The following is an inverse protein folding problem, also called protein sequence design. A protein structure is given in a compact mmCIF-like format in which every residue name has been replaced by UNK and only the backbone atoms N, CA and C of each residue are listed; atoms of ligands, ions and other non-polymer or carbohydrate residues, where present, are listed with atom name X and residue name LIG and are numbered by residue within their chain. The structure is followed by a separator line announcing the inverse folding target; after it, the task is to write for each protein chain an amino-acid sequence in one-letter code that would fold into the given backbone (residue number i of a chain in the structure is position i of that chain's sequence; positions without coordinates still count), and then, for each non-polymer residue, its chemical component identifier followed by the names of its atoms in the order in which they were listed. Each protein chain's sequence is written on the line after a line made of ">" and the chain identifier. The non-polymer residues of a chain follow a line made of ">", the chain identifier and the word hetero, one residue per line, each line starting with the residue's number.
data_IF_438147672199
#
_entry.id   IF_438147672199
#
_cell.length_a   1.000
_cell.length_b   1.000
_cell.length_c   1.000
_cell.angle_alpha   90.00
_cell.angle_beta   90.00
_cell.angle_gamma   90.00
#
_symmetry.space_group_name_H-M   'P 1'
#
loop_
_entity.id
_entity.type
_entity.pdbx_description
1 polymer ?
#
# COMPACT_ATOMS: atom_id res chain seq x y z
N UNK A 1 -22.32 -21.99 38.40
CA UNK A 1 -22.41 -22.69 37.16
C UNK A 1 -22.02 -22.18 36.30
N UNK A 2 -20.93 -22.93 35.58
CA UNK A 2 -20.04 -23.06 34.10
C UNK A 2 -19.60 -22.00 33.86
N UNK A 3 -18.20 -21.84 34.21
CA UNK A 3 -17.30 -21.13 32.92
C UNK A 3 -17.25 -22.16 32.07
N UNK A 4 -17.19 -21.50 30.83
CA UNK A 4 -16.98 -21.55 29.61
C UNK A 4 -15.50 -21.73 29.04
N UNK A 5 -14.73 -22.88 28.53
CA UNK A 5 -13.63 -22.53 28.36
C UNK A 5 -13.88 -21.92 27.00
N UNK A 6 -12.93 -20.74 27.20
CA UNK A 6 -12.37 -19.52 26.00
C UNK A 6 -10.95 -20.57 25.57
N UNK A 7 -11.41 -20.83 24.60
CA UNK A 7 -10.30 -21.65 23.53
C UNK A 7 -9.24 -20.15 23.07
N UNK A 8 -8.22 -21.12 22.09
CA UNK A 8 -7.30 -19.79 22.28
C UNK A 8 -7.48 -18.41 21.47
N UNK A 9 -7.55 -17.67 21.37
CA UNK A 9 -7.85 -16.06 20.54
C UNK A 9 -6.80 -16.50 19.85
N UNK A 10 -7.38 -16.70 18.63
CA UNK A 10 -6.33 -16.41 17.51
C UNK A 10 -5.78 -15.07 17.14
N UNK A 11 -4.57 -14.84 16.58
CA UNK A 11 -4.10 -13.53 16.71
C UNK A 11 -5.06 -13.27 14.95
N UNK A 12 -6.15 -12.35 15.47
CA UNK A 12 -6.31 -11.56 14.51
C UNK A 12 -6.17 -10.10 14.19
N UNK A 13 -5.15 -9.77 13.40
CA UNK A 13 -5.15 -8.46 13.17
C UNK A 13 -6.14 -7.38 13.11
N UNK A 14 -6.66 -6.82 14.58
CA UNK A 14 -7.65 -5.55 14.53
C UNK A 14 -7.71 -5.35 12.79
N UNK A 15 -9.09 -5.14 12.86
CA UNK A 15 -9.73 -4.64 11.50
C UNK A 15 -9.03 -3.71 11.01
N UNK A 16 -9.28 -2.90 11.56
CA UNK A 16 -7.71 -1.09 11.23
C UNK A 16 -6.74 -1.77 10.48
N UNK A 17 -6.34 -2.34 11.44
CA UNK A 17 -4.80 -2.24 10.97
C UNK A 17 -4.93 -3.17 9.68
N UNK A 18 -5.63 -3.92 9.55
CA UNK A 18 -5.59 -5.18 7.73
C UNK A 18 -6.10 -3.94 7.07
N UNK A 19 -7.34 -3.05 7.47
CA UNK A 19 -8.02 -1.67 6.30
C UNK A 19 -6.61 -0.79 5.61
N UNK A 20 -5.93 -0.59 6.80
CA UNK A 20 -4.51 0.36 6.60
C UNK A 20 -4.15 -0.82 5.57
N UNK A 21 -3.38 -1.11 6.04
CA UNK A 21 -2.18 -2.54 5.68
C UNK A 21 -2.83 -2.51 3.93
N UNK A 22 -3.80 -3.56 3.54
CA UNK A 22 -4.32 -3.54 2.61
C UNK A 22 -4.37 -2.21 1.51
N UNK A 23 -4.99 -1.23 1.84
CA UNK A 23 -5.49 0.15 1.04
C UNK A 23 -3.67 0.70 1.02
N UNK A 24 -2.85 0.42 1.93
CA UNK A 24 -1.90 1.06 1.21
C UNK A 24 -1.38 -0.06 0.57
N UNK A 25 -1.16 -1.09 0.46
CA UNK A 25 -0.37 -1.89 -0.13
C UNK A 25 -0.74 -2.07 -1.38
N UNK A 26 -2.09 -1.63 -1.81
CA UNK A 26 -3.07 -1.37 -2.88
C UNK A 26 -2.04 -0.07 -3.81
N UNK A 27 -2.23 0.68 -3.11
CA UNK A 27 -1.86 2.03 -3.32
C UNK A 27 -0.08 1.72 -3.84
N UNK A 28 0.47 1.13 -3.05
CA UNK A 28 2.29 1.14 -3.35
C UNK A 28 2.20 0.26 -4.88
N UNK A 29 1.76 -0.57 -5.40
CA UNK A 29 1.45 -1.66 -6.04
C UNK A 29 1.39 -0.87 -7.49
N UNK A 30 0.03 -0.02 -7.40
CA UNK A 30 -0.12 1.28 -8.61
C UNK A 30 0.99 2.06 -8.09
N UNK A 31 1.34 2.79 -7.97
CA UNK A 31 2.79 3.24 -7.48
C UNK A 31 4.16 3.11 -7.91
N UNK A 32 4.09 1.53 -8.10
CA UNK A 32 5.32 0.87 -8.88
C UNK A 32 5.12 0.64 -9.99
N UNK A 33 3.55 0.27 -9.93
CA UNK A 33 3.33 0.20 -11.90
C UNK A 33 3.54 1.88 -12.80
N UNK A 34 2.85 2.60 -12.40
CA UNK A 34 3.12 4.19 -12.83
C UNK A 34 5.18 4.17 -12.83
N UNK A 35 5.33 3.80 -11.80
CA UNK A 35 7.00 4.04 -12.01
C UNK A 35 7.99 3.56 -13.00
N UNK A 36 7.25 1.70 -13.34
CA UNK A 36 7.59 1.05 -14.33
C UNK A 36 7.41 1.38 -15.90
N UNK A 37 6.23 2.07 -15.67
CA UNK A 37 5.47 2.58 -17.07
C UNK A 37 6.83 3.70 -17.14
N UNK A 38 7.19 4.75 -16.10
CA UNK A 38 8.05 6.16 -16.57
C UNK A 38 9.40 5.66 -17.05
N UNK A 39 9.68 4.53 -16.81
CA UNK A 39 10.81 4.30 -17.28
C UNK A 39 10.60 3.02 -18.36
N UNK A 40 9.95 2.23 -18.49
CA UNK A 40 9.81 1.45 -20.41
C UNK A 40 9.12 1.98 -20.96
N UNK A 41 8.50 3.79 -20.98
CA UNK A 41 8.45 4.40 -22.15
C UNK A 41 9.47 5.48 -21.64
N UNK A 42 10.46 5.33 -21.30
CA UNK A 42 11.51 6.49 -21.23
C UNK A 42 11.21 7.73 -20.99
N UNK A 43 10.12 8.08 -20.62
CA UNK A 43 9.19 9.04 -19.82
C UNK A 43 10.30 10.43 -20.55
N UNK A 44 10.66 11.25 -20.98
CA UNK A 44 11.56 12.94 -21.23
C UNK A 44 13.23 12.11 -20.88
N UNK A 45 13.51 10.63 -21.06
CA UNK A 45 14.93 9.99 -20.91
C UNK A 45 15.04 9.94 -20.03
N UNK A 46 13.93 9.62 -19.03
CA UNK A 46 14.21 9.03 -17.55
C UNK A 46 14.73 7.64 -17.64
N UNK A 47 14.13 6.81 -18.33
CA UNK A 47 14.59 5.24 -17.97
C UNK A 47 16.09 4.93 -18.89
N UNK A 48 16.55 5.80 -19.45
CA UNK A 48 18.10 5.87 -20.52
C UNK A 48 18.62 6.49 -18.90
N UNK A 49 18.40 7.29 -18.42
CA UNK A 49 19.51 8.19 -17.20
C UNK A 49 19.39 6.55 -16.14
N UNK A 50 17.98 6.05 -15.85
CA UNK A 50 18.27 5.57 -14.85
C UNK A 50 18.98 4.00 -15.11
N UNK A 51 19.08 3.28 -16.43
CA UNK A 51 19.85 2.64 -17.23
C UNK A 51 21.38 2.62 -17.14
N UNK A 52 21.87 4.09 -17.53
CA UNK A 52 23.28 4.25 -17.52
C UNK A 52 24.10 4.86 -16.51
N UNK A 53 22.93 4.96 -15.00
CA UNK A 53 23.62 5.39 -13.74
C UNK A 53 24.32 4.25 -13.41
N UNK A 54 25.33 4.53 -12.94
CA UNK A 54 26.59 3.78 -11.89
C UNK A 54 25.64 2.97 -10.64
N UNK A 55 25.13 3.90 -10.39
CA UNK A 55 23.94 3.55 -9.22
C UNK A 55 22.34 3.26 -9.28
N UNK A 56 22.39 2.23 -10.21
CA UNK A 56 21.12 1.94 -10.63
C UNK A 56 20.18 1.40 -9.60
N UNK A 57 20.58 0.59 -8.58
CA UNK A 57 19.85 -0.07 -7.73
C UNK A 57 19.34 1.16 -7.13
N UNK A 58 20.14 2.19 -6.29
CA UNK A 58 19.48 3.32 -5.55
C UNK A 58 18.69 4.05 -6.30
N UNK A 59 19.20 4.41 -7.52
CA UNK A 59 17.94 4.75 -8.16
C UNK A 59 16.69 4.34 -8.08
N UNK A 60 16.42 3.20 -8.77
CA UNK A 60 15.73 1.89 -8.14
C UNK A 60 14.64 2.10 -7.08
N UNK A 61 15.46 1.86 -6.21
CA UNK A 61 14.88 2.04 -4.51
C UNK A 61 14.21 3.34 -4.07
N UNK A 62 15.26 4.71 -4.42
CA UNK A 62 14.61 5.94 -4.12
C UNK A 62 12.85 5.66 -4.93
N UNK A 63 13.31 5.45 -6.20
CA UNK A 63 11.83 5.41 -7.29
C UNK A 63 10.84 4.97 -6.65
N UNK A 64 11.26 3.59 -6.55
CA UNK A 64 9.95 2.44 -5.98
C UNK A 64 9.38 2.90 -4.50
N UNK A 65 10.87 3.43 -3.30
CA UNK A 65 10.08 3.84 -2.40
C UNK A 65 9.19 5.46 -2.25
N UNK A 66 9.82 6.14 -3.27
CA UNK A 66 8.99 7.65 -3.19
C UNK A 66 7.75 7.47 -4.04
N UNK A 67 7.22 6.51 -5.26
CA UNK A 67 5.76 6.32 -5.78
C UNK A 67 5.39 5.34 -4.66
N UNK A 68 6.01 4.68 -4.63
CA UNK A 68 4.90 3.95 -3.02
C UNK A 68 4.62 4.16 -2.16
N UNK A 69 5.45 5.35 -1.00
CA UNK A 69 4.49 6.18 -0.51
C UNK A 69 3.56 6.69 -0.73
N UNK A 70 4.26 7.25 -1.48
CA UNK A 70 2.95 8.49 -2.29
C UNK A 70 1.54 8.00 -2.49
N UNK A 71 1.83 7.29 -3.67
CA UNK A 71 0.19 5.94 -4.13
C UNK A 71 0.00 5.29 -3.02
N UNK A 72 0.46 4.65 -1.78
CA UNK A 72 -0.07 4.05 -0.53
C UNK A 72 -0.45 4.87 0.06
N UNK A 73 -0.25 6.17 0.30
CA UNK A 73 -0.72 7.15 1.49
C UNK A 73 -2.46 7.88 0.51
N UNK A 74 -1.74 8.09 -0.89
CA UNK A 74 -2.99 8.61 -1.55
C UNK A 74 -4.17 7.22 -1.72
N UNK A 75 -4.06 6.55 -1.87
CA UNK A 75 -5.07 5.12 -1.98
C UNK A 75 -5.96 4.52 -0.06
N UNK A 76 -4.73 4.85 0.80
CA UNK A 76 -5.46 4.72 2.14
C UNK A 76 -5.79 6.44 2.20
N UNK A 77 -5.91 7.19 1.86
CA UNK A 77 -6.63 8.39 2.28
C UNK A 77 -7.60 8.43 1.74
N UNK A 78 -7.92 7.89 0.30
CA UNK A 78 -9.49 7.78 -0.52
C UNK A 78 -10.56 6.58 0.28
N UNK A 79 -9.99 6.13 0.48
CA UNK A 79 -10.45 4.38 1.39
C UNK A 79 -10.80 4.97 2.64
N UNK A 80 -10.11 5.91 3.40
CA UNK A 80 -10.61 6.58 4.57
C UNK A 80 -12.25 7.24 4.63
N UNK A 81 -11.44 8.34 3.67
CA UNK A 81 -12.51 9.11 3.01
C UNK A 81 -14.25 8.43 2.72
N UNK A 82 -13.81 7.06 1.89
CA UNK A 82 -14.84 6.50 1.58
C UNK A 82 -15.63 5.61 2.98
N UNK A 83 -14.81 5.48 3.64
CA UNK A 83 -15.69 4.48 5.08
C UNK A 83 -16.49 4.86 5.69
N UNK A 84 -17.83 4.19 5.60
CA UNK A 84 -18.87 4.49 6.46
C UNK A 84 -18.96 4.76 7.73
N UNK A 85 -19.57 5.69 7.93
CA UNK A 85 -19.75 6.31 8.92
C UNK A 85 -20.11 5.53 10.07
N UNK A 86 -21.24 4.48 10.23
CA UNK A 86 -21.90 3.45 10.80
C UNK A 86 -21.52 2.46 11.49
N UNK A 87 -20.73 2.40 12.39
CA UNK A 87 -20.27 1.33 12.98
C UNK A 87 -20.56 0.01 13.53
N UNK A 88 -22.00 -0.20 12.69
CA UNK A 88 -22.12 -1.57 12.20
C UNK A 88 -22.12 -1.99 10.97
N UNK A 89 -21.61 -1.07 10.32
CA UNK A 89 -21.31 -1.48 8.88
C UNK A 89 -19.72 -2.02 8.50
N UNK A 90 -19.29 -1.36 9.02
CA UNK A 90 -17.80 -1.24 9.08
C UNK A 90 -16.90 -2.57 9.86
N UNK A 91 -17.79 -3.10 10.95
CA UNK A 91 -17.55 -4.70 11.14
C UNK A 91 -17.77 -5.80 10.48
N UNK A 92 -18.31 -5.37 9.14
CA UNK A 92 -18.61 -5.94 7.97
C UNK A 92 -17.54 -6.91 6.87
N UNK A 93 -17.20 -6.17 6.78
CA UNK A 93 -15.73 -5.49 5.53
C UNK A 93 -14.59 -6.34 6.08
#
# INVERSE_FOLDING_TARGET
>A
MGGAPNGPRQPRLPKLIRFVLVNSLIGVVIGWLVAAGLIWFNVGGFGQLVMHSSQRGVALFILAMSFGVTFGFAFLATAVILLPRDKDEFDQV
#
